data_IF_014967679654
#
_entry.id   IF_014967679654
#
_cell.length_a   1.000
_cell.length_b   1.000
_cell.length_c   1.000
_cell.angle_alpha   90.00
_cell.angle_beta   90.00
_cell.angle_gamma   90.00
#
_symmetry.space_group_name_H-M   'P 1'
#
loop_
_entity.id
_entity.type
_entity.pdbx_description
1 polymer ?
#
# COMPACT_ATOMS: atom_id res chain seq x y z
N UNK A 1 19.74 17.44 34.37
CA UNK A 1 18.64 16.67 34.85
C UNK A 1 17.81 16.58 33.75
N UNK A 2 18.43 15.83 32.36
CA UNK A 2 17.20 16.13 30.94
C UNK A 2 16.11 14.80 31.34
N UNK A 3 15.14 15.18 30.86
CA UNK A 3 13.66 14.66 30.98
C UNK A 3 13.99 13.56 29.71
N UNK A 4 14.13 12.48 29.81
CA UNK A 4 14.09 11.76 28.64
C UNK A 4 12.48 11.38 28.56
N UNK A 5 12.03 12.30 27.17
CA UNK A 5 10.91 12.22 26.52
C UNK A 5 10.94 10.97 25.95
N UNK A 6 10.62 9.72 26.72
CA UNK A 6 10.10 8.29 26.16
C UNK A 6 8.52 8.83 25.41
N UNK A 7 8.78 9.19 24.30
CA UNK A 7 7.61 8.64 23.37
C UNK A 7 7.24 6.73 23.60
N UNK A 8 6.69 6.34 24.46
CA UNK A 8 6.23 5.38 24.53
C UNK A 8 5.49 4.96 22.81
N UNK A 9 6.74 4.84 21.94
CA UNK A 9 5.64 3.62 20.77
C UNK A 9 4.52 2.97 21.41
N UNK A 10 3.15 3.07 21.35
CA UNK A 10 2.06 2.00 21.97
C UNK A 10 2.16 1.53 21.29
N UNK A 11 2.86 -0.04 21.56
CA UNK A 11 2.37 -1.60 21.42
C UNK A 11 1.00 -1.56 21.46
N UNK A 12 0.39 -2.21 20.41
CA UNK A 12 -0.83 -2.64 20.60
C UNK A 12 -0.93 -4.04 20.75
N UNK A 13 -1.21 -4.36 22.13
CA UNK A 13 -0.95 -5.58 22.30
C UNK A 13 -2.52 -6.14 22.51
N UNK A 14 -2.80 -7.73 21.84
CA UNK A 14 -3.89 -7.99 21.27
C UNK A 14 -4.30 -8.93 22.19
N UNK A 15 -4.42 -8.66 23.08
CA UNK A 15 -4.85 -10.13 24.46
C UNK A 15 -6.45 -10.54 24.78
N UNK A 16 -7.51 -10.04 23.48
CA UNK A 16 -8.28 -10.01 23.75
C UNK A 16 -9.68 -10.36 22.59
N UNK A 17 -10.62 -11.23 22.65
CA UNK A 17 -11.14 -11.17 21.41
C UNK A 17 -11.76 -10.01 20.96
N UNK A 18 -12.22 -8.95 22.09
CA UNK A 18 -12.83 -7.56 22.15
C UNK A 18 -11.91 -6.78 20.69
N UNK A 19 -10.42 -6.75 21.72
CA UNK A 19 -9.55 -6.34 20.89
C UNK A 19 -9.33 -6.42 19.42
N UNK A 20 -8.98 -7.68 19.56
CA UNK A 20 -8.89 -8.56 17.58
C UNK A 20 -10.35 -7.68 17.05
N UNK A 21 -11.63 -8.11 17.04
CA UNK A 21 -12.55 -7.33 16.46
C UNK A 21 -12.54 -5.67 16.33
N UNK A 22 -11.97 -5.14 16.95
CA UNK A 22 -11.73 -3.56 17.08
C UNK A 22 -10.70 -3.24 16.41
N UNK A 23 -9.38 -4.06 16.22
CA UNK A 23 -8.42 -4.08 15.23
C UNK A 23 -8.78 -4.30 13.60
N UNK A 24 -9.35 -5.22 13.86
CA UNK A 24 -9.70 -6.06 12.74
C UNK A 24 -10.86 -4.77 11.83
N UNK A 25 -11.78 -3.86 12.71
CA UNK A 25 -12.39 -3.55 11.65
C UNK A 25 -11.62 -1.84 11.30
N UNK A 26 -10.44 -1.98 12.28
CA UNK A 26 -9.41 -0.81 12.08
C UNK A 26 -9.08 -0.97 10.69
N UNK A 27 -8.30 -2.19 10.84
CA UNK A 27 -7.96 -2.44 9.29
C UNK A 27 -8.45 -2.04 8.35
N UNK A 28 -10.15 -2.40 8.17
CA UNK A 28 -10.76 -2.81 7.12
C UNK A 28 -11.09 -1.55 7.11
N UNK A 29 -11.41 -0.13 7.79
CA UNK A 29 -11.69 0.97 7.76
C UNK A 29 -10.46 1.86 6.63
N UNK A 30 -9.13 1.18 7.51
CA UNK A 30 -8.21 2.08 7.12
C UNK A 30 -7.78 1.47 5.19
N UNK A 31 -8.50 0.54 4.90
CA UNK A 31 -8.17 -0.29 3.68
C UNK A 31 -8.98 0.39 2.86
N UNK A 32 -10.61 0.47 3.31
CA UNK A 32 -11.53 1.15 2.68
C UNK A 32 -11.16 2.78 2.47
N UNK A 33 -10.58 3.49 3.12
CA UNK A 33 -10.38 4.84 2.78
C UNK A 33 -8.90 4.76 1.63
N UNK A 34 -8.26 3.80 1.71
CA UNK A 34 -7.18 3.74 0.93
C UNK A 34 -7.82 3.06 -0.13
N UNK A 35 -8.88 2.51 -0.61
CA UNK A 35 -9.31 2.14 -1.68
C UNK A 35 -8.37 0.53 -2.46
N UNK A 36 -8.06 0.40 -1.38
CA UNK A 36 -6.94 -1.05 -1.33
C UNK A 36 -8.16 -2.55 -0.65
N UNK A 37 -9.06 -2.11 -0.35
CA UNK A 37 -10.21 -3.26 0.23
C UNK A 37 -10.04 -4.83 -0.69
N UNK A 38 -10.23 -4.42 -1.58
CA UNK A 38 -10.33 -5.98 -2.49
C UNK A 38 -8.43 -6.39 -2.42
N UNK A 39 -7.68 -5.66 -2.31
CA UNK A 39 -6.51 -6.18 -2.23
C UNK A 39 -5.73 -6.85 -1.21
N UNK A 40 -6.77 -6.90 -0.14
CA UNK A 40 -6.26 -7.36 0.98
C UNK A 40 -7.57 -8.72 1.27
N UNK A 41 -6.69 -10.00 1.56
CA UNK A 41 -7.41 -10.97 1.95
C UNK A 41 -7.18 -11.75 3.40
N UNK A 42 -7.80 -12.07 3.82
CA UNK A 42 -7.35 -12.82 5.29
C UNK A 42 -6.55 -14.08 4.84
N UNK A 43 -6.61 -15.10 3.63
CA UNK A 43 -6.00 -16.03 3.36
C UNK A 43 -5.07 -15.60 2.70
N UNK A 44 -5.00 -14.19 1.90
CA UNK A 44 -3.67 -14.01 0.86
C UNK A 44 -3.03 -12.45 1.29
N UNK A 45 -2.03 -11.95 2.41
CA UNK A 45 -1.69 -10.91 2.27
C UNK A 45 -1.45 -10.05 0.65
N UNK A 46 -1.05 -10.38 0.08
CA UNK A 46 0.00 -10.38 -0.99
C UNK A 46 -0.40 -10.69 -2.45
N UNK A 47 -1.80 -9.32 -2.41
CA UNK A 47 -2.33 -9.29 -3.45
C UNK A 47 -1.47 -8.53 -4.59
N UNK A 48 -0.70 -8.03 -4.28
CA UNK A 48 0.40 -6.67 -4.78
C UNK A 48 0.31 -6.96 -6.05
N UNK A 49 0.96 -8.00 -6.54
CA UNK A 49 0.75 -8.74 -7.89
C UNK A 49 -0.43 -8.65 -8.81
N UNK A 50 -1.76 -8.21 -8.22
CA UNK A 50 -2.52 -7.81 -8.60
C UNK A 50 -3.03 -6.99 -9.61
N UNK A 51 -2.38 -5.95 -8.61
CA UNK A 51 -2.51 -4.29 -9.15
C UNK A 51 -2.01 -4.62 -10.40
N UNK A 52 -2.87 -3.81 -11.46
CA UNK A 52 -2.23 -3.97 -12.58
C UNK A 52 -0.74 -3.10 -13.31
N UNK A 53 0.57 -3.25 -13.45
CA UNK A 53 1.22 -2.35 -13.66
C UNK A 53 0.91 -1.74 -14.89
N UNK A 54 1.19 -0.13 -14.96
CA UNK A 54 0.85 0.67 -16.11
C UNK A 54 2.00 0.18 -17.51
N UNK A 55 1.89 0.15 -18.70
CA UNK A 55 2.58 -0.01 -19.94
C UNK A 55 3.05 1.27 -20.31
N UNK A 56 4.59 1.13 -20.65
CA UNK A 56 4.94 2.27 -20.88
C UNK A 56 4.77 2.43 -22.13
N UNK A 57 4.95 3.86 -23.06
CA UNK A 57 4.53 3.68 -24.28
C UNK A 57 5.54 3.22 -25.35
N UNK A 58 5.81 2.78 -26.49
CA UNK A 58 6.76 2.43 -27.44
C UNK A 58 7.16 3.80 -27.68
N UNK A 59 8.91 4.28 -27.98
CA UNK A 59 9.26 5.19 -28.37
C UNK A 59 8.95 5.08 -29.99
N UNK A 60 8.72 6.35 -30.62
CA UNK A 60 8.22 6.20 -32.10
C UNK A 60 9.21 5.87 -33.09
N UNK A 61 9.31 5.00 -33.95
CA UNK A 61 10.12 4.96 -34.85
C UNK A 61 10.55 5.59 -35.83
N UNK A 62 8.75 6.54 -36.06
CA UNK A 62 9.17 7.35 -37.20
C UNK A 62 9.69 9.01 -36.28
N UNK A 63 10.54 9.58 -37.21
CA UNK A 63 10.82 10.59 -36.44
C UNK A 63 10.37 11.69 -37.01
N UNK A 64 8.71 11.97 -36.88
CA UNK A 64 7.74 13.06 -37.47
C UNK A 64 7.77 13.31 -36.81
N UNK A 65 7.17 14.96 -36.61
CA UNK A 65 6.71 16.11 -35.31
C UNK A 65 5.34 15.59 -34.56
N UNK A 66 4.93 14.61 -35.34
CA UNK A 66 3.33 14.09 -35.25
C UNK A 66 3.71 12.79 -34.21
N UNK A 67 3.94 12.05 -34.61
CA UNK A 67 4.63 10.66 -33.82
C UNK A 67 5.21 11.14 -32.43
N UNK A 68 6.11 12.16 -32.17
CA UNK A 68 6.99 12.79 -31.45
C UNK A 68 6.18 13.08 -30.10
N UNK A 69 4.69 14.38 -30.97
CA UNK A 69 3.92 14.57 -30.49
C UNK A 69 3.19 13.46 -29.37
N UNK A 70 2.85 12.69 -30.38
CA UNK A 70 1.87 11.32 -30.11
C UNK A 70 2.06 10.91 -28.33
N UNK A 71 3.49 10.36 -28.79
CA UNK A 71 4.52 9.72 -28.11
C UNK A 71 4.81 10.91 -26.25
N UNK A 72 4.85 11.66 -26.47
CA UNK A 72 4.84 12.59 -25.73
C UNK A 72 3.36 12.92 -24.61
N UNK A 73 2.61 12.53 -24.91
CA UNK A 73 0.69 12.64 -24.67
C UNK A 73 0.59 11.37 -24.03
N UNK A 74 1.12 10.46 -24.82
CA UNK A 74 1.10 9.02 -24.06
C UNK A 74 2.12 8.85 -22.68
N UNK A 75 2.75 9.68 -23.01
CA UNK A 75 4.25 8.94 -21.67
C UNK A 75 3.81 9.99 -20.81
N UNK A 76 3.48 11.15 -21.01
CA UNK A 76 2.35 11.50 -19.78
C UNK A 76 1.57 11.35 -19.38
N UNK A 77 0.62 10.21 -19.77
CA UNK A 77 -0.79 9.56 -19.41
C UNK A 77 0.31 8.29 -18.12
N UNK A 78 1.01 7.79 -19.27
CA UNK A 78 1.89 6.49 -18.41
C UNK A 78 2.76 7.20 -17.18
N UNK A 79 3.19 8.18 -17.05
CA UNK A 79 3.35 8.92 -15.69
C UNK A 79 2.32 9.03 -14.91
N UNK A 80 1.43 9.73 -15.44
CA UNK A 80 0.25 9.60 -14.48
C UNK A 80 0.02 8.32 -13.86
N UNK A 81 -0.74 7.52 -14.61
CA UNK A 81 -0.97 6.00 -14.12
C UNK A 81 0.34 5.64 -13.18
N UNK A 82 1.41 5.89 -13.80
CA UNK A 82 2.32 5.46 -12.69
C UNK A 82 2.74 5.11 -11.42
N UNK A 83 2.36 6.92 -11.18
CA UNK A 83 2.29 7.62 -9.82
C UNK A 83 1.22 6.98 -9.12
N UNK A 84 0.10 6.53 -9.77
CA UNK A 84 -1.38 5.94 -8.48
C UNK A 84 -0.78 4.47 -8.31
N UNK A 85 -0.60 3.86 -9.39
CA UNK A 85 -0.16 2.43 -9.32
C UNK A 85 1.15 2.74 -8.13
N UNK A 86 2.14 3.16 -7.75
CA UNK A 86 3.19 3.46 -6.88
C UNK A 86 2.24 4.23 -5.62
N UNK A 87 1.37 4.87 -5.75
CA UNK A 87 0.53 5.19 -4.48
C UNK A 87 -0.04 4.01 -3.93
N UNK A 88 -0.78 3.26 -4.61
CA UNK A 88 -1.77 1.98 -4.01
C UNK A 88 -0.71 1.29 -3.65
N UNK A 89 0.38 0.31 -4.22
CA UNK A 89 1.33 -0.24 -3.23
C UNK A 89 1.99 0.25 -2.12
N UNK A 90 1.84 1.07 -1.88
CA UNK A 90 2.50 2.27 -1.03
C UNK A 90 1.01 2.01 0.40
N UNK A 91 0.69 2.17 -0.33
CA UNK A 91 -1.12 1.79 0.69
C UNK A 91 -1.39 0.94 1.03
N UNK A 92 -1.17 -0.37 0.37
CA UNK A 92 -1.11 -1.88 0.58
C UNK A 92 0.15 -2.35 1.18
N UNK A 93 1.40 -2.15 1.38
CA UNK A 93 2.24 -2.05 2.01
C UNK A 93 2.08 -1.36 3.48
N UNK A 94 1.75 0.04 3.91
CA UNK A 94 1.31 0.40 4.98
C UNK A 94 0.28 -0.64 5.53
N UNK A 95 -0.60 -1.15 4.82
CA UNK A 95 -1.60 -1.44 5.99
C UNK A 95 -1.36 -3.43 6.36
N UNK A 96 -0.29 -3.58 5.09
CA UNK A 96 0.72 -5.08 5.45
C UNK A 96 1.69 -4.69 6.35
N UNK A 97 2.43 -3.28 6.97
CA UNK A 97 3.74 -3.47 8.02
C UNK A 97 2.23 -3.28 9.73
N UNK A 98 0.85 -2.75 9.60
CA UNK A 98 0.26 -2.76 10.62
C UNK A 98 -0.52 -4.33 10.80
N UNK A 99 -0.78 -4.91 9.77
CA UNK A 99 -0.87 -6.52 10.07
C UNK A 99 0.41 -7.22 10.86
N UNK A 100 1.74 -7.07 10.21
CA UNK A 100 2.85 -7.59 10.38
C UNK A 100 2.81 -7.32 12.00
N UNK A 101 3.50 -5.98 12.27
CA UNK A 101 2.94 -5.14 13.25
C UNK A 101 2.27 -5.26 14.46
N UNK A 102 1.43 -6.07 13.99
CA UNK A 102 0.34 -6.85 15.69
C UNK A 102 0.50 -7.97 15.52
N UNK A 103 1.09 -9.34 14.01
CA UNK A 103 1.33 -10.59 14.05
C UNK A 103 2.46 -10.68 15.06
N UNK A 104 3.42 -10.17 14.66
CA UNK A 104 4.60 -10.48 15.18
C UNK A 104 5.10 -10.18 16.38
N UNK A 105 3.56 -10.26 17.15
CA UNK A 105 4.13 -9.85 19.41
C UNK A 105 3.10 -11.07 19.17
N UNK A 106 2.53 -11.65 18.65
CA UNK A 106 1.93 -12.93 18.82
C UNK A 106 2.91 -14.16 19.16
N UNK A 107 3.75 -14.27 18.42
CA UNK A 107 5.18 -15.32 18.48
C UNK A 107 6.22 -14.92 19.67
N UNK A 108 6.34 -13.99 19.84
CA UNK A 108 7.13 -13.55 21.10
C UNK A 108 6.21 -13.84 22.50
N UNK A 109 5.19 -14.22 22.67
CA UNK A 109 4.16 -14.49 23.91
C UNK A 109 3.48 -16.22 23.70
N UNK A 110 5.22 -16.85 23.59
CA UNK A 110 5.69 -18.26 24.05
C UNK A 110 6.01 -18.45 25.34
#
# INVERSE_FOLDING_TARGET
MSAENSSSKASLFLDSPRKWNLWYNMILGLATELQVLDLINEESLNRMSEIPEPVSPEFPIEYTMEARVKWEMENSRYNNDRNIYKEKLADVSKIRQEIFRTMAFKEVII
#
